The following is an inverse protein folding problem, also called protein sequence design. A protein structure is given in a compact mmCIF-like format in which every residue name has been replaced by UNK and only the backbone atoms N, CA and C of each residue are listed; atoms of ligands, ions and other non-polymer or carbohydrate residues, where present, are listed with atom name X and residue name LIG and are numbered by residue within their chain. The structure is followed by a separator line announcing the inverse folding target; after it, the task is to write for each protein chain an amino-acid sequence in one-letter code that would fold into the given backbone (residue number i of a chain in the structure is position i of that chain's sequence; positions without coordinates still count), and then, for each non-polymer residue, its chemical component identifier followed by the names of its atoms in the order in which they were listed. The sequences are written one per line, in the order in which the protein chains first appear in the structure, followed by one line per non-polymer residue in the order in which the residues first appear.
data_IF_430772860828
#
_entry.id   IF_430772860828
#
_cell.length_a   1.000
_cell.length_b   1.000
_cell.length_c   1.000
_cell.angle_alpha   90.00
_cell.angle_beta   90.00
_cell.angle_gamma   90.00
#
_symmetry.space_group_name_H-M   'P 1'
#
loop_
_entity.id
_entity.type
_entity.pdbx_description
1 polymer ?
#
# COMPACT_ATOMS: atom_id res chain seq x y z
N UNK A 1 19.45 40.36 -2.36
CA UNK A 1 18.26 39.96 -3.27
C UNK A 1 18.64 38.33 -3.87
N UNK A 2 19.78 37.62 -4.11
CA UNK A 2 19.80 36.38 -4.21
C UNK A 2 19.35 35.85 -3.52
N UNK A 3 19.48 35.16 -2.33
CA UNK A 3 19.17 34.68 -0.90
C UNK A 3 17.21 34.43 -1.26
N UNK A 4 16.41 35.65 -0.89
CA UNK A 4 15.17 35.98 -1.55
C UNK A 4 14.72 35.45 -2.74
N UNK A 5 15.33 35.16 -3.73
CA UNK A 5 15.02 34.71 -5.48
C UNK A 5 15.07 33.36 -5.17
N UNK A 6 16.05 32.49 -4.51
CA UNK A 6 16.82 31.27 -3.83
C UNK A 6 15.81 30.76 -3.31
N UNK A 7 14.94 31.71 -2.16
CA UNK A 7 13.68 30.68 -1.20
C UNK A 7 12.69 30.45 -1.70
N UNK A 8 12.39 31.75 -2.79
CA UNK A 8 11.27 31.64 -3.62
C UNK A 8 11.44 30.51 -4.69
N UNK A 9 12.37 30.54 -5.31
CA UNK A 9 12.43 28.98 -6.31
C UNK A 9 12.47 27.82 -5.58
N UNK A 10 12.77 27.47 -4.28
CA UNK A 10 13.11 26.57 -3.19
C UNK A 10 11.33 26.43 -3.25
N UNK A 11 10.14 27.31 -2.68
CA UNK A 11 8.85 27.25 -2.00
C UNK A 11 8.13 26.84 -3.01
N UNK A 12 8.40 27.17 -4.61
CA UNK A 12 8.23 27.23 -6.03
C UNK A 12 7.98 25.73 -6.68
N UNK A 13 9.42 24.82 -5.56
CA UNK A 13 9.21 23.74 -6.52
C UNK A 13 8.72 22.81 -6.10
N UNK A 14 8.20 22.96 -4.45
CA UNK A 14 6.77 22.39 -4.16
C UNK A 14 5.47 21.83 -4.97
N UNK A 15 5.32 22.78 -6.27
CA UNK A 15 4.53 22.57 -7.31
C UNK A 15 4.50 21.48 -8.11
N UNK A 16 6.00 21.19 -8.39
CA UNK A 16 6.46 19.92 -9.04
C UNK A 16 5.65 18.74 -8.76
N UNK A 17 5.42 18.67 -7.44
CA UNK A 17 4.67 17.29 -7.10
C UNK A 17 3.39 16.98 -7.47
N UNK A 18 2.63 18.32 -7.52
CA UNK A 18 1.16 18.12 -7.98
C UNK A 18 0.59 17.64 -9.42
N UNK A 19 1.75 17.57 -10.52
CA UNK A 19 1.85 16.73 -10.82
C UNK A 19 1.44 14.75 -11.04
N UNK A 20 2.72 14.86 -10.25
CA UNK A 20 2.27 13.31 -9.60
C UNK A 20 0.77 12.82 -9.25
N UNK A 21 0.60 13.61 -8.00
CA UNK A 21 -0.74 13.32 -7.46
C UNK A 21 -1.60 13.28 -8.40
N UNK A 22 -1.65 13.73 -9.61
CA UNK A 22 -2.67 13.96 -10.11
C UNK A 22 -2.43 12.83 -11.33
N UNK A 23 -1.08 11.91 -11.29
CA UNK A 23 -0.84 11.03 -11.96
C UNK A 23 -1.37 9.84 -11.00
N UNK A 24 -1.29 9.46 -9.41
CA UNK A 24 -1.62 8.89 -8.39
C UNK A 24 -3.24 8.65 -8.80
N UNK A 25 -4.23 9.82 -8.75
CA UNK A 25 -5.29 10.08 -9.18
C UNK A 25 -5.65 8.83 -10.15
N UNK A 26 -4.88 8.99 -11.47
CA UNK A 26 -5.14 8.42 -12.74
C UNK A 26 -4.60 7.03 -12.32
N UNK A 27 -4.22 6.49 -11.41
CA UNK A 27 -3.68 5.30 -11.75
C UNK A 27 -4.86 4.64 -10.33
N UNK A 28 -5.39 5.24 -9.65
CA UNK A 28 -6.22 4.73 -8.41
C UNK A 28 -7.48 4.84 -9.61
N UNK A 29 -7.94 5.52 -10.61
CA UNK A 29 -8.49 4.92 -11.49
C UNK A 29 -8.82 3.64 -12.09
N UNK A 30 -7.36 3.37 -12.51
CA UNK A 30 -7.05 1.97 -13.00
C UNK A 30 -6.99 1.20 -11.90
N UNK A 31 -6.89 1.05 -10.91
CA UNK A 31 -6.97 0.17 -9.77
C UNK A 31 -8.86 0.16 -9.71
N UNK A 32 -9.32 1.16 -9.61
CA UNK A 32 -11.14 0.60 -9.76
C UNK A 32 -11.55 0.05 -10.32
N UNK A 33 -10.75 0.06 -12.13
CA UNK A 33 -11.75 -0.17 -13.29
C UNK A 33 -10.81 -1.88 -12.56
N UNK A 34 -9.77 -1.96 -12.41
CA UNK A 34 -9.45 -3.81 -12.45
C UNK A 34 -10.28 -4.18 -11.54
N UNK A 35 -10.59 -3.31 -10.36
CA UNK A 35 -11.31 -4.25 -9.14
C UNK A 35 -13.02 -4.35 -9.70
N UNK A 36 -13.21 -3.69 -10.67
CA UNK A 36 -14.55 -4.30 -11.12
C UNK A 36 -14.70 -4.97 -12.28
N UNK A 37 -13.65 -5.30 -12.96
CA UNK A 37 -13.45 -6.46 -13.98
C UNK A 37 -13.22 -7.49 -12.93
N UNK A 38 -12.08 -7.91 -11.92
CA UNK A 38 -12.03 -8.78 -10.75
C UNK A 38 -13.41 -9.25 -10.67
N UNK A 39 -13.75 -8.50 -9.70
CA UNK A 39 -15.68 -8.42 -9.30
C UNK A 39 -16.51 -9.12 -10.12
N UNK A 40 -16.42 -8.45 -11.35
CA UNK A 40 -17.22 -9.24 -12.66
C UNK A 40 -16.93 -10.76 -12.89
N UNK A 41 -15.79 -11.06 -12.78
CA UNK A 41 -15.10 -12.42 -13.14
C UNK A 41 -15.66 -13.14 -12.16
N UNK A 42 -15.28 -12.77 -11.04
CA UNK A 42 -15.94 -13.90 -9.69
C UNK A 42 -16.79 -13.99 -9.52
N UNK A 43 -18.19 -12.92 -9.88
CA UNK A 43 -19.56 -13.00 -9.74
C UNK A 43 -19.71 -14.01 -10.94
N UNK A 44 -19.53 -14.21 -11.97
CA UNK A 44 -19.58 -15.52 -12.58
C UNK A 44 -19.37 -16.46 -12.31
N UNK A 45 -17.84 -16.15 -12.05
CA UNK A 45 -17.14 -17.70 -11.65
C UNK A 45 -18.18 -18.40 -10.67
N UNK A 46 -18.77 -17.60 -9.53
CA UNK A 46 -19.32 -17.73 -8.31
C UNK A 46 -19.89 -19.66 -7.89
N UNK A 47 -20.32 -19.26 -9.24
CA UNK A 47 -21.89 -20.71 -9.11
C UNK A 47 -21.23 -21.50 -9.86
N UNK A 48 -19.60 -21.82 -10.04
CA UNK A 48 -18.88 -22.92 -10.42
C UNK A 48 -17.73 -23.12 -9.79
N UNK A 49 -17.50 -22.07 -8.88
CA UNK A 49 -16.24 -22.63 -8.04
C UNK A 49 -16.32 -23.27 -6.62
N UNK A 50 -15.25 -23.96 -6.82
CA UNK A 50 -15.15 -24.67 -5.49
C UNK A 50 -14.92 -23.79 -4.32
N UNK A 51 -14.85 -24.21 -2.68
CA UNK A 51 -14.42 -23.08 -1.76
C UNK A 51 -13.81 -22.44 -1.89
N UNK A 52 -12.23 -23.11 -2.28
CA UNK A 52 -11.07 -22.85 -2.52
C UNK A 52 -11.12 -21.80 -3.38
N UNK A 53 -11.85 -21.65 -4.52
CA UNK A 53 -11.93 -20.46 -5.38
C UNK A 53 -12.69 -19.63 -4.77
N UNK A 54 -13.98 -19.63 -4.06
CA UNK A 54 -14.42 -18.73 -3.55
C UNK A 54 -13.66 -17.79 -2.81
N UNK A 55 -12.66 -18.26 -1.56
CA UNK A 55 -11.84 -17.74 -0.51
C UNK A 55 -10.75 -17.01 -1.22
N UNK A 56 -10.24 -17.62 -2.79
CA UNK A 56 -9.59 -16.94 -3.06
C UNK A 56 -9.63 -15.65 -3.78
N UNK A 57 -10.64 -15.83 -4.65
CA UNK A 57 -11.47 -14.59 -5.50
C UNK A 57 -11.86 -13.52 -4.02
N UNK A 58 -12.69 -13.51 -2.76
CA UNK A 58 -12.47 -12.58 -2.26
C UNK A 58 -11.77 -11.92 -1.97
N UNK A 59 -10.27 -12.56 -1.41
CA UNK A 59 -9.17 -12.09 -1.05
C UNK A 59 -8.40 -11.67 -2.16
N UNK A 60 -8.85 -11.49 -3.27
CA UNK A 60 -8.38 -10.77 -4.27
C UNK A 60 -8.81 -9.62 -4.56
N UNK A 61 -10.02 -9.30 -4.38
CA UNK A 61 -10.73 -7.92 -3.84
C UNK A 61 -10.52 -7.20 -2.56
N UNK A 62 -10.23 -8.23 -1.70
CA UNK A 62 -9.97 -7.44 -0.52
C UNK A 62 -8.48 -6.71 -0.76
N UNK A 63 -7.48 -7.68 -1.14
CA UNK A 63 -5.99 -6.58 -1.82
C UNK A 63 -6.37 -5.65 -2.36
N UNK A 64 -7.03 -5.55 -3.36
CA UNK A 64 -7.06 -4.57 -4.67
C UNK A 64 -7.80 -3.03 -3.62
N UNK A 65 -8.80 -3.74 -3.09
CA UNK A 65 -9.13 -2.45 -2.20
C UNK A 65 -8.46 -2.07 -1.35
N UNK A 66 -7.94 -2.76 -0.79
CA UNK A 66 -6.43 -2.08 -0.12
C UNK A 66 -5.42 -1.67 -0.80
N UNK A 67 -5.30 -1.82 -1.65
CA UNK A 67 -3.98 -0.86 -2.59
C UNK A 67 -4.76 0.80 -2.56
N UNK A 68 -5.62 0.29 -3.18
CA UNK A 68 -6.51 1.83 -3.26
C UNK A 68 -6.60 2.47 -2.14
N UNK A 69 -7.25 2.14 -1.14
CA UNK A 69 -7.04 2.69 0.15
C UNK A 69 -5.27 3.34 0.68
N UNK A 70 -4.75 2.62 0.30
CA UNK A 70 -3.29 2.97 0.79
C UNK A 70 -3.07 4.16 -0.16
N UNK A 71 -3.02 3.84 -1.55
CA UNK A 71 -2.83 5.00 -2.52
C UNK A 71 -3.73 6.30 -2.53
N UNK A 72 -4.93 6.30 -1.60
CA UNK A 72 -5.63 7.27 -1.30
C UNK A 72 -4.62 7.98 -0.06
N UNK A 73 -4.32 7.13 0.62
CA UNK A 73 -3.23 7.92 1.72
C UNK A 73 -2.43 8.80 1.39
N UNK A 74 -1.13 8.00 0.29
CA UNK A 74 0.04 8.28 -0.31
C UNK A 74 -0.41 9.75 -1.10
N UNK A 75 -1.59 9.56 -2.11
CA UNK A 75 -2.03 11.29 -2.46
C UNK A 75 -2.24 11.79 -1.39
N UNK A 76 -3.16 12.04 -0.60
CA UNK A 76 -3.45 13.01 0.19
C UNK A 76 -2.42 13.04 1.38
N UNK A 77 -1.81 12.74 1.80
CA UNK A 77 -0.61 12.84 2.96
C UNK A 77 0.55 13.26 2.28
N UNK A 78 0.55 12.95 1.19
CA UNK A 78 1.86 13.41 -0.01
C UNK A 78 1.45 15.14 -0.28
N UNK A 79 0.31 15.12 -0.87
CA UNK A 79 -0.55 16.70 -1.62
C UNK A 79 -0.05 17.88 0.00
N UNK A 80 -0.78 17.29 0.98
CA UNK A 80 -0.85 17.86 2.29
C UNK A 80 0.62 18.22 2.79
N UNK A 81 1.94 17.39 3.10
CA UNK A 81 3.29 17.94 3.24
C UNK A 81 3.57 18.77 2.45
N UNK A 82 3.90 18.57 0.97
CA UNK A 82 4.34 19.06 0.01
C UNK A 82 4.14 19.73 -0.54
N UNK A 83 2.32 20.22 -0.87
CA UNK A 83 2.42 20.75 -2.17
C UNK A 83 1.09 21.98 -1.07
N UNK A 84 0.73 21.87 -0.61
CA UNK A 84 -0.65 23.03 0.06
C UNK A 84 -1.70 22.01 1.12
N UNK A 85 -1.49 22.34 2.16
CA UNK A 85 -2.57 21.94 3.21
C UNK A 85 -4.33 22.15 2.60
N UNK A 86 -4.74 20.97 3.16
CA UNK A 86 -6.09 21.24 1.90
C UNK A 86 -6.83 21.69 3.09
N UNK A 87 -7.93 22.64 2.92
CA UNK A 87 -8.40 23.14 4.04
C UNK A 87 -10.17 22.74 3.87
N UNK A 88 -10.21 21.58 3.51
CA UNK A 88 -11.52 21.42 3.32
C UNK A 88 -12.36 21.31 4.73
N UNK A 89 -12.84 22.67 4.66
CA UNK A 89 -13.50 23.82 5.61
C UNK A 89 -14.78 22.36 7.20
N UNK A 90 -14.85 22.42 8.14
CA UNK A 90 -15.18 21.82 8.91
C UNK A 90 -16.74 21.00 8.74
N UNK A 91 -15.93 20.04 7.68
CA UNK A 91 -17.27 18.94 7.14
C UNK A 91 -17.40 17.81 8.08
N UNK A 92 -18.38 17.45 8.97
CA UNK A 92 -18.44 15.90 9.09
C UNK A 92 -17.94 14.66 8.77
N UNK A 93 -17.77 14.94 7.30
CA UNK A 93 -17.15 13.74 6.61
C UNK A 93 -15.25 14.00 6.34
N UNK A 94 -14.51 14.57 7.24
CA UNK A 94 -13.36 14.97 7.52
C UNK A 94 -12.87 13.34 7.76
N UNK A 95 -12.05 12.73 7.30
CA UNK A 95 -11.40 11.61 8.09
C UNK A 95 -10.44 12.06 8.78
N UNK A 96 -10.60 10.94 10.29
CA UNK A 96 -10.36 10.90 11.38
C UNK A 96 -8.33 10.75 11.22
N UNK A 97 -8.24 10.38 10.02
CA UNK A 97 -6.44 9.97 9.85
C UNK A 97 -5.57 11.40 9.40
N UNK A 98 -6.71 12.41 9.21
CA UNK A 98 -5.99 13.43 9.15
C UNK A 98 -4.56 14.19 9.94
N UNK A 99 -3.22 13.94 9.50
CA UNK A 99 -2.17 14.33 9.95
C UNK A 99 -1.64 13.52 10.94
N UNK A 100 -1.88 12.38 11.26
CA UNK A 100 -1.52 11.10 11.64
C UNK A 100 -0.64 9.61 11.06
N UNK A 101 -0.67 10.30 9.39
CA UNK A 101 -0.20 8.94 8.58
C UNK A 101 1.50 9.05 9.04
N UNK A 102 2.18 8.39 9.64
CA UNK A 102 3.29 7.83 9.55
C UNK A 102 4.04 7.53 8.72
N UNK A 103 5.16 7.71 7.93
CA UNK A 103 5.74 7.13 6.64
C UNK A 103 6.01 5.99 6.94
N UNK A 104 6.46 5.59 8.28
CA UNK A 104 7.17 4.67 8.98
C UNK A 104 5.83 3.40 8.29
N UNK A 105 4.85 3.61 9.78
CA UNK A 105 3.60 2.69 9.63
C UNK A 105 3.18 2.24 7.83
N UNK A 106 3.11 3.41 7.23
CA UNK A 106 3.03 3.09 5.84
C UNK A 106 3.72 2.23 5.07
N UNK A 107 5.21 2.39 5.11
CA UNK A 107 6.06 0.95 4.70
C UNK A 107 5.59 -0.26 5.05
N UNK A 108 5.74 -0.38 6.41
CA UNK A 108 5.14 -1.72 7.49
C UNK A 108 3.43 -2.25 6.69
N UNK A 109 2.83 -1.21 6.38
CA UNK A 109 1.46 -1.54 6.28
C UNK A 109 1.68 -2.39 4.45
N UNK A 110 2.09 -1.79 4.05
CA UNK A 110 2.54 -2.00 2.30
C UNK A 110 3.12 -3.53 2.34
N UNK A 111 4.43 -4.05 2.77
CA UNK A 111 5.04 -5.05 2.79
C UNK A 111 4.38 -6.36 3.44
N UNK A 112 3.22 -5.54 4.26
CA UNK A 112 2.85 -6.81 5.21
C UNK A 112 1.24 -6.70 4.28
N UNK A 113 0.99 -6.34 2.97
CA UNK A 113 -0.02 -6.72 2.41
C UNK A 113 0.74 -7.37 1.34
N UNK A 114 1.75 -7.18 0.78
CA UNK A 114 2.70 -7.87 -0.38
C UNK A 114 2.44 -9.05 0.42
N UNK A 115 3.19 -9.42 1.03
CA UNK A 115 3.60 -10.34 1.71
C UNK A 115 2.25 -11.82 2.24
N UNK A 116 1.14 -10.49 2.67
CA UNK A 116 -0.22 -11.60 2.71
C UNK A 116 -0.99 -11.94 1.18
N UNK A 117 -0.57 -11.15 0.55
CA UNK A 117 -1.39 -11.69 -1.04
C UNK A 117 -0.41 -12.50 -1.53
N UNK A 118 1.01 -12.86 -1.47
CA UNK A 118 1.84 -13.78 -1.86
C UNK A 118 2.01 -15.33 -1.23
N UNK A 119 1.38 -14.73 0.41
CA UNK A 119 0.84 -16.38 0.82
C UNK A 119 -0.29 -16.97 -0.01
N UNK A 120 -1.20 -15.82 -0.52
CA UNK A 120 -2.85 -16.33 -0.36
C UNK A 120 -2.23 -17.09 -2.32
N UNK A 121 -1.59 -16.81 -2.93
CA UNK A 121 -1.23 -16.97 -4.10
C UNK A 121 -0.69 -18.45 -3.87
N UNK A 122 0.33 -18.65 -2.43
CA UNK A 122 0.69 -19.93 -2.77
C UNK A 122 -0.43 -21.05 -1.71
N UNK A 123 -0.72 -20.23 -1.56
CA UNK A 123 -2.57 -21.60 -1.04
C UNK A 123 -3.34 -21.75 -2.07
N UNK A 124 -2.96 -21.02 -3.34
CA UNK A 124 -4.16 -21.01 -4.55
C UNK A 124 -2.87 -22.66 -5.02
N UNK A 125 -1.98 -22.05 -5.33
CA UNK A 125 -0.75 -23.19 -6.16
C UNK A 125 -0.57 -24.67 -5.07
N UNK A 126 -1.01 -24.74 -4.03
CA UNK A 126 -1.24 -25.73 -3.13
C UNK A 126 -2.56 -26.32 -2.81
N UNK A 127 -3.30 -25.46 -3.52
CA UNK A 127 -4.42 -26.37 -3.65
C UNK A 127 -4.66 -27.00 -5.32
N UNK A 128 -3.59 -26.24 -5.75
CA UNK A 128 -3.98 -27.06 -7.31
C UNK A 128 -2.41 -27.87 -8.10
N UNK A 129 -2.06 -28.60 -6.81
CA UNK A 129 -0.21 -28.53 -7.29
C UNK A 129 -0.23 -29.64 -8.46
N UNK A 130 -1.38 -30.42 -8.81
CA UNK A 130 -1.06 -31.03 -10.30
C UNK A 130 -0.98 -30.05 -11.83
N UNK A 131 -1.36 -28.97 -11.37
CA UNK A 131 -1.58 -27.80 -12.34
C UNK A 131 0.06 -26.80 -12.49
N UNK A 132 0.66 -27.47 -11.77
CA UNK A 132 2.09 -26.88 -11.78
C UNK A 132 3.29 -27.53 -11.77
N UNK A 133 4.35 -27.04 -12.48
CA UNK A 133 5.84 -27.96 -12.13
C UNK A 133 6.16 -28.00 -11.01
N UNK A 134 6.95 -29.04 -10.16
CA UNK A 134 8.23 -28.79 -9.23
C UNK A 134 8.98 -27.80 -9.26
N UNK A 135 9.34 -27.45 -10.41
CA UNK A 135 10.18 -26.19 -10.61
C UNK A 135 9.39 -24.94 -10.53
N UNK A 136 8.37 -24.57 -11.04
CA UNK A 136 7.33 -23.52 -10.36
C UNK A 136 6.78 -23.47 -9.15
N UNK A 137 6.89 -24.63 -8.58
CA UNK A 137 6.10 -24.36 -6.98
C UNK A 137 7.52 -23.99 -6.16
N UNK A 138 8.44 -24.26 -6.35
CA UNK A 138 10.29 -24.38 -6.03
C UNK A 138 10.36 -22.68 -6.30
N UNK A 139 9.93 -22.27 -7.15
CA UNK A 139 10.42 -21.04 -6.98
C UNK A 139 9.32 -20.31 -6.90
N UNK A 140 8.26 -19.74 -6.70
CA UNK A 140 7.36 -19.70 -5.89
C UNK A 140 7.38 -19.49 -4.44
N UNK A 141 7.63 -20.65 -4.11
CA UNK A 141 7.76 -21.04 -2.62
C UNK A 141 9.42 -20.13 -2.30
N UNK A 142 10.23 -19.84 -3.35
CA UNK A 142 11.29 -19.26 -2.57
C UNK A 142 11.41 -17.91 -2.75
N UNK A 143 10.62 -17.12 -3.55
CA UNK A 143 9.80 -15.87 -4.09
C UNK A 143 9.37 -15.40 -2.35
N UNK A 144 8.39 -16.37 -2.29
CA UNK A 144 7.38 -16.27 -0.88
C UNK A 144 8.32 -15.80 0.33
N UNK A 145 9.17 -16.95 0.41
CA UNK A 145 10.20 -16.89 1.53
C UNK A 145 10.77 -15.38 1.73
N UNK A 146 10.90 -14.81 0.53
CA UNK A 146 11.96 -13.69 0.16
C UNK A 146 11.45 -12.40 0.72
N UNK A 147 10.06 -12.76 0.38
CA UNK A 147 9.21 -11.51 0.38
C UNK A 147 8.73 -11.46 2.22
N UNK A 148 8.78 -12.54 2.53
CA UNK A 148 8.43 -12.55 4.40
C UNK A 148 9.45 -12.58 5.18
N UNK A 149 11.00 -12.46 4.55
CA UNK A 149 12.23 -12.40 5.36
C UNK A 149 12.92 -10.61 5.45
N UNK A 150 11.85 -10.31 3.59
CA UNK A 150 12.19 -8.59 3.61
C UNK A 150 10.79 -8.01 4.75
N UNK A 151 9.66 -8.69 4.40
CA UNK A 151 9.01 -8.07 5.96
C UNK A 151 9.37 -8.13 6.88
N UNK A 152 9.90 -9.18 7.31
CA UNK A 152 10.41 -9.17 8.92
C UNK A 152 11.96 -8.21 9.06
N UNK A 153 12.52 -8.08 8.29
CA UNK A 153 13.37 -7.55 8.26
C UNK A 153 13.17 -5.39 8.36
N UNK A 154 12.55 -5.47 7.57
CA UNK A 154 11.74 -3.95 7.72
C UNK A 154 11.09 -3.64 9.07
N UNK A 155 10.49 -4.71 9.43
CA UNK A 155 9.48 -4.43 10.91
C UNK A 155 10.74 -4.50 12.20
N UNK A 156 11.79 -5.15 11.79
CA UNK A 156 12.58 -5.21 12.70
C UNK A 156 13.65 -4.27 12.36
N UNK A 157 14.00 -3.37 11.94
CA UNK A 157 14.28 -2.22 11.26
C UNK A 157 13.68 -0.68 11.56
N UNK A 158 12.27 -0.67 11.73
CA UNK A 158 11.53 -0.09 11.97
C UNK A 158 11.16 0.17 13.38
N UNK A 159 11.27 -1.24 13.99
CA UNK A 159 11.29 -1.36 15.67
C UNK A 159 12.28 -0.80 16.57
N UNK A 160 13.70 -0.73 15.85
CA UNK A 160 15.01 -0.45 16.10
C UNK A 160 14.93 0.79 15.97
N UNK A 161 14.36 1.56 14.82
CA UNK A 161 14.41 3.42 14.79
C UNK A 161 13.40 3.62 15.74
N UNK A 162 12.46 2.88 16.50
CA UNK A 162 11.60 3.92 17.86
C UNK A 162 11.59 3.33 19.16
N UNK A 163 13.36 2.36 19.25
CA UNK A 163 13.10 2.37 20.72
C UNK A 163 13.34 3.29 21.70
N UNK A 164 12.40 3.42 22.47
CA UNK A 164 13.14 4.74 23.01
C UNK A 164 13.97 5.28 23.80
N UNK A 165 14.34 6.58 22.96
CA UNK A 165 15.33 7.69 23.87
C UNK A 165 15.10 7.47 25.80
N UNK A 166 16.01 6.53 25.88
CA UNK A 166 16.62 6.23 27.29
C UNK A 166 16.09 7.47 27.90
N UNK A 167 15.43 7.58 29.10
CA UNK A 167 15.25 8.68 30.54
C UNK A 167 16.36 9.57 31.03
N UNK A 168 16.73 10.93 30.47
CA UNK A 168 18.41 11.65 30.44
C UNK A 168 17.36 11.86 32.29
N UNK A 169 18.38 11.71 32.91
CA UNK A 169 18.09 12.32 34.55
C UNK A 169 18.36 13.80 34.34
N UNK A 170 17.21 14.57 34.68
CA UNK A 170 17.74 15.87 35.07
C UNK A 170 18.15 16.14 36.19
N UNK A 171 19.65 16.69 36.03
CA UNK A 171 20.22 17.38 36.73
C UNK A 171 19.87 18.91 36.26
#
# INVERSE_FOLDING_TARGET
MIERNLERGLFASRWIMAPFYVGLVFALVGLLIKFMQELFHFAVELTRAGEADVVLGILSLIDLSLAGNLLLIVIFSGYENFVSKIDVGDHEDAPDWKGKVDFGALKLKLIASMVAISGIHMLKVFMGLAKYSDRDIMWMTIIHVVFVVTGVLLALMDRLSHAPDGIRPEH
#
